data_IF_632433706281
#
_entry.id   IF_632433706281
#
_cell.length_a   1.000
_cell.length_b   1.000
_cell.length_c   1.000
_cell.angle_alpha   90.00
_cell.angle_beta   90.00
_cell.angle_gamma   90.00
#
_symmetry.space_group_name_H-M   'P 1'
#
loop_
_entity.id
_entity.type
_entity.pdbx_description
1 polymer ?
#
# COMPACT_ATOMS: atom_id res chain seq x y z
N UNK A 1 24.48 -10.78 7.03
CA UNK A 1 24.18 -8.99 6.66
C UNK A 1 24.46 -8.52 7.81
N UNK A 2 25.03 -8.12 8.45
CA UNK A 2 25.04 -6.72 9.76
C UNK A 2 24.09 -5.31 9.30
N UNK A 3 22.94 -5.63 9.79
CA UNK A 3 22.31 -4.43 9.88
C UNK A 3 23.15 -3.40 10.88
N UNK A 4 23.38 -2.39 10.36
CA UNK A 4 23.66 -0.95 10.97
C UNK A 4 22.74 -0.34 11.22
N UNK A 5 22.51 0.63 12.94
CA UNK A 5 21.84 1.20 13.44
C UNK A 5 20.53 0.96 13.27
N UNK A 6 20.18 -0.52 13.42
CA UNK A 6 18.75 -0.33 13.96
C UNK A 6 19.14 -1.20 15.57
N UNK A 7 17.88 0.33 15.65
CA UNK A 7 17.80 0.43 17.45
C UNK A 7 16.35 0.12 17.88
N UNK A 8 15.54 -0.03 18.89
CA UNK A 8 14.41 -0.02 19.42
C UNK A 8 13.25 1.18 18.90
N UNK A 9 14.04 2.34 19.08
CA UNK A 9 13.31 4.13 18.40
C UNK A 9 14.36 4.22 17.25
N UNK A 10 14.97 3.48 16.50
CA UNK A 10 16.05 4.29 15.16
C UNK A 10 14.26 3.93 14.16
N UNK A 11 14.40 5.11 13.37
CA UNK A 11 13.72 5.57 11.88
C UNK A 11 13.69 4.31 11.03
N UNK A 12 13.09 3.50 10.78
CA UNK A 12 13.73 1.98 10.06
C UNK A 12 13.39 2.71 8.57
N UNK A 13 12.95 3.64 8.37
CA UNK A 13 12.94 3.83 6.87
C UNK A 13 14.49 5.05 6.19
N UNK A 14 15.70 5.23 7.28
CA UNK A 14 16.96 5.71 7.12
C UNK A 14 17.28 4.60 7.02
N UNK A 15 17.38 3.34 7.49
CA UNK A 15 18.02 2.47 7.71
C UNK A 15 17.78 1.18 6.45
N UNK A 16 16.88 1.24 6.12
CA UNK A 16 15.89 0.72 4.62
C UNK A 16 17.05 1.17 3.61
N UNK A 17 16.79 2.34 3.67
CA UNK A 17 17.61 3.26 2.59
C UNK A 17 19.35 2.58 2.36
N UNK A 18 19.66 2.24 3.46
CA UNK A 18 21.13 2.34 4.16
C UNK A 18 21.35 0.81 3.97
N UNK A 19 20.69 0.76 4.29
CA UNK A 19 20.41 -1.42 4.16
C UNK A 19 20.76 -1.67 2.35
N UNK A 20 19.73 -1.01 1.88
CA UNK A 20 19.47 -1.36 0.21
C UNK A 20 20.96 -0.31 -0.68
N UNK A 21 21.27 0.85 0.11
CA UNK A 21 22.49 1.19 -0.78
C UNK A 21 23.87 0.69 -0.96
N UNK A 22 23.90 -0.17 0.31
CA UNK A 22 24.81 -0.83 1.05
C UNK A 22 24.85 -2.53 0.09
N UNK A 23 23.47 -2.67 0.03
CA UNK A 23 23.38 -4.11 -0.20
C UNK A 23 22.32 -3.91 -1.80
N UNK A 24 23.20 -3.30 -2.74
CA UNK A 24 22.31 -2.99 -3.86
C UNK A 24 22.17 -4.60 -4.57
N UNK A 25 23.29 -5.04 -4.40
CA UNK A 25 23.63 -6.49 -5.57
C UNK A 25 22.32 -7.74 -4.56
N UNK A 26 22.10 -7.68 -3.72
CA UNK A 26 20.57 -8.49 -3.36
C UNK A 26 19.24 -7.83 -3.11
N UNK A 27 19.67 -6.19 -3.22
CA UNK A 27 18.17 -5.95 -2.77
C UNK A 27 17.90 -4.53 -3.82
N UNK A 28 18.34 -4.96 -4.87
CA UNK A 28 18.01 -3.88 -5.93
C UNK A 28 16.57 -4.22 -6.40
N UNK A 29 16.28 -5.71 -6.46
CA UNK A 29 14.68 -5.96 -6.95
C UNK A 29 13.80 -6.64 -5.93
N UNK A 30 13.98 -5.89 -5.08
CA UNK A 30 13.28 -5.87 -3.69
C UNK A 30 12.70 -4.53 -3.69
N UNK A 31 11.17 -4.07 -3.61
CA UNK A 31 10.97 -2.69 -3.42
C UNK A 31 11.38 -2.13 -1.63
N UNK A 32 11.61 -0.89 -1.54
CA UNK A 32 12.09 -0.44 -0.27
C UNK A 32 10.94 -0.36 0.79
N UNK A 33 9.86 -0.50 0.59
CA UNK A 33 8.88 -0.70 1.48
C UNK A 33 8.82 -2.12 2.19
N UNK A 34 9.11 -3.48 1.26
CA UNK A 34 9.51 -4.65 1.93
C UNK A 34 10.46 -4.67 2.91
N UNK A 35 12.08 -4.05 2.75
CA UNK A 35 12.86 -3.84 3.41
C UNK A 35 12.53 -3.09 4.83
N UNK A 36 11.33 -2.01 4.71
CA UNK A 36 11.14 -1.09 5.31
C UNK A 36 10.37 -2.57 6.24
N UNK A 37 9.35 -3.43 5.95
CA UNK A 37 8.60 -4.02 6.46
C UNK A 37 9.23 -4.95 7.94
N UNK A 38 10.63 -5.45 6.89
CA UNK A 38 11.20 -6.82 7.69
C UNK A 38 12.34 -6.01 8.75
N UNK A 39 12.53 -4.85 8.31
CA UNK A 39 13.13 -3.63 9.42
C UNK A 39 11.81 -3.52 10.82
N UNK A 40 10.84 -3.32 10.28
CA UNK A 40 10.07 -3.11 11.49
C UNK A 40 9.53 -4.35 12.39
N UNK A 41 9.53 -5.68 11.64
CA UNK A 41 9.05 -7.11 12.45
C UNK A 41 10.83 -7.30 13.31
N UNK A 42 11.95 -7.01 12.78
CA UNK A 42 13.09 -7.13 13.64
C UNK A 42 12.69 -5.85 14.81
N UNK A 43 12.49 -4.71 14.64
CA UNK A 43 12.48 -3.94 15.66
C UNK A 43 11.40 -3.95 16.62
N UNK A 44 10.35 -4.70 16.47
CA UNK A 44 8.97 -5.15 17.18
C UNK A 44 9.81 -6.48 18.17
N UNK A 45 10.71 -7.77 17.38
CA UNK A 45 11.39 -8.35 17.83
C UNK A 45 12.33 -8.25 19.12
N UNK A 46 13.01 -6.91 18.99
CA UNK A 46 14.17 -6.07 19.65
C UNK A 46 13.43 -5.64 20.96
N UNK A 47 11.87 -5.14 20.94
CA UNK A 47 10.97 -4.65 22.15
C UNK A 47 10.63 -5.91 23.12
N UNK A 48 10.93 -7.29 22.60
CA UNK A 48 10.49 -8.12 23.38
C UNK A 48 8.78 -8.98 22.64
N UNK A 49 8.45 -8.28 21.88
CA UNK A 49 7.08 -8.95 21.27
C UNK A 49 7.33 -10.11 20.67
N UNK A 50 6.68 -11.37 20.63
CA UNK A 50 6.46 -12.69 20.14
C UNK A 50 6.49 -12.31 18.53
N UNK A 51 6.98 -13.40 18.15
CA UNK A 51 6.84 -13.26 16.55
C UNK A 51 5.97 -12.79 15.85
N UNK A 52 4.91 -13.68 16.04
CA UNK A 52 3.27 -13.94 15.65
C UNK A 52 2.97 -11.78 15.90
N UNK A 53 2.97 -11.74 17.22
CA UNK A 53 2.49 -10.74 17.30
C UNK A 53 3.12 -9.26 16.59
N UNK A 54 4.66 -9.29 16.82
CA UNK A 54 5.17 -8.39 15.68
C UNK A 54 4.47 -8.81 14.17
N UNK A 55 4.85 -9.90 13.68
CA UNK A 55 4.09 -10.01 12.07
C UNK A 55 2.54 -9.33 12.24
N UNK A 56 1.74 -9.69 13.22
CA UNK A 56 0.15 -8.89 13.30
C UNK A 56 0.48 -7.62 13.16
N UNK A 57 1.07 -6.70 13.69
CA UNK A 57 0.85 -5.50 14.33
C UNK A 57 1.39 -4.69 12.91
N UNK A 58 2.32 -5.42 12.25
CA UNK A 58 3.47 -4.96 11.18
C UNK A 58 2.82 -4.96 9.90
N UNK A 59 1.70 -6.32 9.78
CA UNK A 59 0.69 -6.58 8.58
C UNK A 59 -0.37 -5.51 8.73
N UNK A 60 -0.97 -4.79 9.90
CA UNK A 60 -2.05 -3.89 10.46
C UNK A 60 -1.39 -2.50 9.98
N UNK A 61 -0.35 -1.95 10.28
CA UNK A 61 0.45 -0.92 9.63
C UNK A 61 0.81 -0.69 8.24
N UNK A 62 1.09 -2.04 7.76
CA UNK A 62 1.80 -1.85 5.69
C UNK A 62 0.45 -2.57 5.07
N UNK A 63 -1.12 -2.73 5.90
CA UNK A 63 -2.33 -2.78 4.84
C UNK A 63 -3.01 -1.55 4.90
N UNK A 64 -3.63 -1.64 3.90
CA UNK A 64 -4.70 -0.38 3.40
C UNK A 64 -6.00 -0.93 3.86
N UNK A 65 -6.75 0.03 5.23
CA UNK A 65 -7.92 -0.51 5.64
C UNK A 65 -8.73 0.41 4.83
N UNK A 66 -9.71 0.07 4.05
CA UNK A 66 -10.80 0.56 3.04
C UNK A 66 -12.11 1.47 4.40
N UNK A 67 -11.92 1.48 5.55
CA UNK A 67 -12.99 1.70 5.92
C UNK A 67 -12.12 3.36 7.08
N UNK A 68 -10.59 3.32 6.82
CA UNK A 68 -10.40 4.35 7.54
C UNK A 68 -10.37 5.87 7.00
N UNK A 69 -10.22 7.01 7.47
CA UNK A 69 -10.56 8.39 7.05
C UNK A 69 -8.88 8.42 6.80
N UNK A 70 -8.34 8.39 5.47
CA UNK A 70 -7.34 9.19 4.85
C UNK A 70 -7.05 10.43 5.55
N UNK A 71 -7.89 11.24 5.26
CA UNK A 71 -7.76 12.74 5.41
C UNK A 71 -7.41 13.17 6.73
N UNK A 72 -7.34 12.11 7.95
CA UNK A 72 -7.12 12.61 9.04
C UNK A 72 -6.01 11.80 9.90
N UNK A 73 -4.90 10.78 8.88
CA UNK A 73 -3.51 10.82 8.61
C UNK A 73 -2.52 12.06 8.73
N UNK A 74 -1.69 11.93 9.24
CA UNK A 74 -0.01 12.22 9.57
C UNK A 74 0.64 11.86 7.61
N UNK A 75 1.25 12.83 7.29
CA UNK A 75 2.31 12.67 6.16
C UNK A 75 2.80 11.50 5.99
N UNK A 76 3.64 11.21 7.09
CA UNK A 76 4.40 9.70 7.08
C UNK A 76 3.75 8.38 7.02
N UNK A 77 2.68 8.11 7.88
CA UNK A 77 1.42 7.21 7.49
C UNK A 77 0.96 7.43 5.79
N UNK A 78 0.19 8.39 5.92
CA UNK A 78 -0.34 8.49 4.40
C UNK A 78 1.01 8.25 3.31
N UNK A 79 1.99 8.60 3.51
CA UNK A 79 3.06 8.13 2.39
C UNK A 79 3.73 6.97 2.44
N UNK A 80 3.38 6.01 3.34
CA UNK A 80 3.57 4.46 3.57
C UNK A 80 2.40 4.09 2.97
N UNK A 81 1.18 4.47 3.36
CA UNK A 81 -0.13 3.38 2.50
C UNK A 81 0.27 3.67 1.17
N UNK A 82 0.32 4.86 0.56
CA UNK A 82 0.50 5.35 -1.19
C UNK A 82 1.69 4.24 -1.32
N UNK A 83 2.84 3.68 -0.49
CA UNK A 83 3.65 2.88 -1.11
C UNK A 83 3.40 1.30 -1.55
N UNK A 84 2.24 1.21 -0.59
CA UNK A 84 1.64 -0.23 -0.09
C UNK A 84 0.86 -0.21 -1.16
N UNK A 85 -0.13 0.78 -1.29
CA UNK A 85 -1.24 0.69 -2.75
C UNK A 85 -0.20 0.68 -4.42
N UNK A 86 1.01 1.27 -4.14
CA UNK A 86 1.62 1.10 -5.32
C UNK A 86 2.30 0.13 -5.72
N UNK A 87 2.38 -1.23 -4.62
CA UNK A 87 2.74 -2.46 -4.36
C UNK A 87 1.67 -3.13 -5.16
N UNK A 88 0.85 -2.70 -4.74
CA UNK A 88 -0.54 -3.89 -4.89
C UNK A 88 -0.58 -3.56 -6.53
N UNK A 89 -0.98 -2.07 -7.03
CA UNK A 89 -0.94 -1.82 -8.22
C UNK A 89 -0.24 -2.48 -8.91
N UNK A 90 1.24 -2.62 -8.87
CA UNK A 90 2.40 -2.77 -9.82
C UNK A 90 2.46 -4.42 -10.20
N UNK A 91 1.92 -5.16 -8.46
CA UNK A 91 1.31 -6.41 -8.91
C UNK A 91 0.70 -7.03 -9.91
N UNK A 92 -0.53 -5.95 -9.51
CA UNK A 92 -1.52 -6.30 -10.72
C UNK A 92 -2.05 -5.57 -11.78
N UNK A 93 -0.96 -4.96 -12.23
CA UNK A 93 -0.97 -4.27 -13.33
C UNK A 93 -0.62 -5.06 -14.79
N UNK A 94 -1.75 -5.51 -15.71
CA UNK A 94 -2.12 -6.28 -16.65
C UNK A 94 -1.19 -5.28 -17.52
N UNK A 95 0.16 -5.69 -18.16
CA UNK A 95 0.75 -5.28 -19.66
C UNK A 95 -0.24 -5.39 -20.64
N UNK A 96 -0.10 -4.64 -21.59
CA UNK A 96 0.04 -4.77 -23.38
C UNK A 96 0.77 -5.91 -23.22
N UNK A 97 1.06 -7.30 -23.90
CA UNK A 97 1.52 -8.61 -23.90
C UNK A 97 1.37 -9.47 -23.11
N UNK A 98 0.73 -9.42 -21.78
CA UNK A 98 0.07 -10.58 -20.56
C UNK A 98 -1.02 -11.07 -21.22
N UNK A 99 -0.84 -12.29 -21.37
CA UNK A 99 -2.11 -13.35 -22.03
C UNK A 99 -3.56 -12.82 -21.37
N UNK A 100 -3.55 -12.76 -20.43
CA UNK A 100 -5.00 -12.06 -19.77
C UNK A 100 -5.21 -10.66 -19.92
N UNK A 101 -4.17 -10.19 -20.80
CA UNK A 101 -4.44 -8.90 -21.24
C UNK A 101 -5.84 -8.12 -22.12
N UNK A 102 -6.64 -7.78 -21.38
CA UNK A 102 -7.64 -7.74 -22.60
C UNK A 102 -8.19 -5.95 -23.06
N UNK A 103 -7.93 -5.55 -24.02
CA UNK A 103 -9.14 -3.64 -24.59
C UNK A 103 -10.18 -4.32 -23.74
N UNK A 104 -10.38 -3.17 -23.87
CA UNK A 104 -11.94 -2.06 -23.15
C UNK A 104 -13.06 -2.94 -22.77
N UNK A 105 -12.15 -3.75 -21.29
CA UNK A 105 -12.92 -4.61 -20.51
C UNK A 105 -14.06 -3.52 -20.08
N UNK A 106 -15.26 -4.27 -20.28
CA UNK A 106 -16.18 -2.92 -19.58
C UNK A 106 -17.00 -4.18 -18.49
N UNK A 107 -16.34 -3.99 -17.27
CA UNK A 107 -16.86 -4.37 -16.04
C UNK A 107 -17.80 -3.50 -16.12
N UNK A 108 -19.28 -4.05 -15.62
CA UNK A 108 -20.53 -3.99 -14.98
C UNK A 108 -20.34 -4.05 -13.61
N UNK A 109 -20.03 -2.79 -12.57
CA UNK A 109 -20.13 -2.49 -11.37
C UNK A 109 -21.28 -2.80 -10.88
N UNK A 110 -21.38 -4.44 -10.76
CA UNK A 110 -22.59 -4.88 -10.08
C UNK A 110 -22.33 -4.35 -8.72
N UNK A 111 -22.87 -3.16 -8.50
CA UNK A 111 -22.99 -2.62 -7.16
C UNK A 111 -23.72 -3.64 -6.12
N UNK A 112 -23.73 -4.60 -5.67
CA UNK A 112 -24.55 -5.17 -4.57
C UNK A 112 -24.86 -4.00 -3.38
N UNK A 113 -25.75 -3.02 -4.21
CA UNK A 113 -25.87 -1.77 -3.01
C UNK A 113 -26.55 -0.64 -4.27
N UNK A 114 -27.76 -0.16 -3.74
CA UNK A 114 -28.23 1.06 -3.89
C UNK A 114 -27.19 1.86 -4.76
N UNK A 115 -27.26 2.40 -6.20
CA UNK A 115 -26.15 3.05 -6.99
C UNK A 115 -26.43 4.38 -5.89
N UNK A 116 -25.13 4.65 -5.81
CA UNK A 116 -25.53 6.31 -4.86
C UNK A 116 -25.76 7.15 -5.62
N UNK A 117 -27.07 7.64 -5.98
CA UNK A 117 -27.25 8.93 -6.88
C UNK A 117 -26.91 10.39 -5.88
N UNK A 118 -25.91 10.79 -6.71
CA UNK A 118 -25.17 11.71 -6.30
C UNK A 118 -26.17 13.19 -6.61
N UNK A 119 -25.67 14.33 -5.58
CA UNK A 119 -26.71 15.13 -6.57
C UNK A 119 -26.35 15.97 -7.62
N UNK A 120 -25.42 15.26 -8.80
CA UNK A 120 -24.82 15.57 -10.29
C UNK A 120 -26.16 15.02 -10.78
N UNK A 121 -26.63 13.82 -10.48
CA UNK A 121 -27.13 12.87 -11.21
C UNK A 121 -28.42 13.21 -11.42
N UNK A 122 -29.59 14.32 -10.68
CA UNK A 122 -30.45 14.83 -10.24
C UNK A 122 -30.88 15.53 -11.77
N UNK A 123 -29.90 15.60 -12.97
CA UNK A 123 -30.09 16.99 -13.33
C UNK A 123 -30.23 16.92 -15.06
N UNK A 124 -30.96 15.39 -15.28
CA UNK A 124 -31.20 15.04 -16.66
C UNK A 124 -32.81 14.59 -16.80
N UNK A 125 -34.05 15.45 -16.20
CA UNK A 125 -35.10 15.55 -17.27
C UNK A 125 -36.30 16.88 -17.01
N UNK A 126 -35.33 18.12 -18.29
CA UNK A 126 -35.85 18.83 -18.07
C UNK A 126 -35.83 18.29 -20.12
N UNK A 127 -37.09 17.90 -20.52
CA UNK A 127 -37.93 17.80 -21.56
C UNK A 127 -37.87 19.20 -22.24
N UNK A 128 -37.18 18.72 -23.31
CA UNK A 128 -36.30 19.69 -24.27
C UNK A 128 -37.69 19.34 -25.36
N UNK A 129 -38.18 20.19 -25.23
CA UNK A 129 -39.56 20.43 -26.06
C UNK A 129 -39.83 20.96 -27.06
N UNK A 130 -39.75 20.29 -28.88
CA UNK A 130 -39.05 21.16 -30.18
C UNK A 130 -40.35 21.88 -30.40
#
# INVERSE_FOLDING_TARGET
MPVRGLFKDSDVKSVAEALRDRHSAVLNDAPLIQVEKMLRILQENMKGHTLEECVAKVNKEFTVNPDEDLNKLDDETLQRKKDVMNLSFEKSRKKPGDPDFQYDVEEDFDVEGAIETSGWDSDKSAEFDF
#
